data_IF_341788739878
#
_entry.id   IF_341788739878
#
_cell.length_a   1.000
_cell.length_b   1.000
_cell.length_c   1.000
_cell.angle_alpha   90.00
_cell.angle_beta   90.00
_cell.angle_gamma   90.00
#
_symmetry.space_group_name_H-M   'P 1'
#
loop_
_entity.id
_entity.type
_entity.pdbx_description
1 polymer ?
#
# COMPACT_ATOMS: atom_id res chain seq x y z
N UNK A 1 -5.02 -11.70 -18.96
CA UNK A 1 -6.04 -11.38 -18.11
C UNK A 1 -6.41 -11.84 -16.76
N UNK A 2 -7.18 -12.53 -17.54
CA UNK A 2 -7.99 -13.37 -16.04
C UNK A 2 -7.37 -13.98 -15.32
N UNK A 3 -5.93 -14.92 -15.46
CA UNK A 3 -5.21 -15.50 -14.81
C UNK A 3 -4.38 -14.22 -13.83
N UNK A 4 -4.37 -13.34 -13.75
CA UNK A 4 -3.83 -12.45 -13.50
C UNK A 4 -4.21 -12.05 -11.77
N UNK A 5 -5.03 -11.79 -12.30
CA UNK A 5 -6.46 -11.62 -11.21
C UNK A 5 -6.58 -12.60 -10.14
N UNK A 6 -6.89 -14.13 -10.76
CA UNK A 6 -6.81 -15.22 -9.43
C UNK A 6 -5.73 -14.96 -9.03
N UNK A 7 -4.51 -14.86 -8.76
CA UNK A 7 -3.42 -15.22 -8.13
C UNK A 7 -2.90 -13.99 -7.20
N UNK A 8 -4.05 -12.85 -7.25
CA UNK A 8 -3.75 -11.81 -6.09
C UNK A 8 -5.17 -12.22 -5.41
N UNK A 9 -6.13 -12.65 -6.07
CA UNK A 9 -7.41 -12.81 -5.17
C UNK A 9 -6.99 -14.12 -4.83
N UNK A 10 -6.23 -15.48 -5.17
CA UNK A 10 -6.41 -16.61 -4.44
C UNK A 10 -5.58 -16.53 -3.16
N UNK A 11 -5.71 -15.47 -2.20
CA UNK A 11 -5.08 -15.60 -0.51
C UNK A 11 -5.94 -15.09 0.32
N UNK A 12 -6.78 -15.21 0.57
CA UNK A 12 -7.86 -14.78 1.59
C UNK A 12 -9.27 -15.94 1.90
N UNK A 13 -10.32 -15.24 2.48
CA UNK A 13 -11.40 -15.85 2.95
C UNK A 13 -12.08 -15.63 1.65
N UNK A 14 -13.29 -16.68 1.40
CA UNK A 14 -14.28 -16.19 0.28
C UNK A 14 -14.57 -15.06 -0.36
N UNK A 15 -14.61 -14.54 1.28
CA UNK A 15 -15.58 -13.75 1.27
C UNK A 15 -14.85 -12.00 0.61
N UNK A 16 -13.13 -11.87 1.30
CA UNK A 16 -12.43 -10.79 0.88
C UNK A 16 -12.32 -11.34 -0.62
N UNK A 17 -12.33 -12.25 -0.91
CA UNK A 17 -11.99 -12.58 -2.65
C UNK A 17 -13.47 -11.94 -3.46
N UNK A 18 -14.23 -11.97 -3.11
CA UNK A 18 -15.76 -11.68 -3.60
C UNK A 18 -15.80 -9.74 -3.38
N UNK A 19 -15.26 -9.37 -2.14
CA UNK A 19 -14.90 -7.79 -2.14
C UNK A 19 -13.81 -7.02 -3.14
N UNK A 20 -12.36 -7.80 -2.92
CA UNK A 20 -11.58 -7.50 -3.74
C UNK A 20 -11.94 -7.21 -5.26
N UNK A 21 -12.32 -8.39 -5.96
CA UNK A 21 -13.08 -8.72 -7.28
C UNK A 21 -14.38 -7.32 -7.59
N UNK A 22 -14.76 -7.37 -7.10
CA UNK A 22 -15.77 -6.17 -7.08
C UNK A 22 -15.28 -4.62 -6.74
N UNK A 23 -14.07 -4.53 -5.92
CA UNK A 23 -13.36 -3.00 -5.57
C UNK A 23 -12.60 -2.46 -7.01
N UNK A 24 -11.99 -3.96 -7.19
CA UNK A 24 -10.94 -3.72 -8.16
C UNK A 24 -12.04 -3.03 -9.75
N UNK A 25 -13.07 -3.44 -9.85
CA UNK A 25 -14.69 -3.51 -10.84
C UNK A 25 -14.65 -1.77 -10.48
N UNK A 26 -15.50 -1.75 -9.14
CA UNK A 26 -15.50 -0.26 -8.93
C UNK A 26 -14.66 1.05 -8.62
N UNK A 27 -13.47 0.52 -8.61
CA UNK A 27 -12.32 1.63 -9.01
C UNK A 27 -11.45 1.93 -10.69
N UNK A 28 -12.32 0.98 -11.65
CA UNK A 28 -11.68 1.16 -12.99
C UNK A 28 -10.84 0.26 -13.45
N UNK A 29 -10.27 -0.86 -12.23
CA UNK A 29 -8.91 -1.70 -12.91
C UNK A 29 -9.30 -2.52 -13.55
N UNK A 30 -10.62 -2.87 -13.27
CA UNK A 30 -11.25 -3.80 -14.20
C UNK A 30 -11.72 -3.13 -15.16
N UNK A 31 -11.82 -3.80 -16.72
CA UNK A 31 -12.04 -2.51 -17.96
C UNK A 31 -13.46 -3.18 -17.87
N UNK A 32 -14.62 -2.68 -19.34
CA UNK A 32 -15.82 -2.92 -19.40
C UNK A 32 -15.96 -3.79 -20.68
N UNK A 33 -16.88 -4.80 -20.71
CA UNK A 33 -18.07 -4.90 -19.96
C UNK A 33 -17.88 -5.50 -19.13
N UNK A 34 -16.62 -5.99 -18.32
CA UNK A 34 -16.36 -6.92 -17.68
C UNK A 34 -16.40 -6.61 -15.98
N UNK A 35 -16.67 -5.09 -15.84
CA UNK A 35 -16.42 -4.54 -14.78
C UNK A 35 -17.99 -4.25 -14.55
N UNK A 36 -18.79 -4.24 -14.91
CA UNK A 36 -20.30 -4.01 -14.75
C UNK A 36 -20.77 -5.20 -14.66
N UNK A 37 -20.81 -6.63 -15.45
CA UNK A 37 -20.89 -7.67 -14.92
C UNK A 37 -20.71 -7.98 -13.37
N UNK A 38 -19.20 -7.94 -12.81
CA UNK A 38 -19.09 -7.89 -11.36
C UNK A 38 -19.81 -7.17 -10.50
N UNK A 39 -20.52 -5.80 -10.58
CA UNK A 39 -21.03 -4.65 -10.35
C UNK A 39 -22.22 -5.20 -9.59
N UNK A 40 -23.16 -6.11 -11.08
CA UNK A 40 -24.62 -6.69 -11.40
C UNK A 40 -24.38 -7.85 -10.47
N UNK A 41 -23.67 -8.83 -10.29
CA UNK A 41 -23.62 -9.97 -9.63
C UNK A 41 -23.60 -10.07 -8.69
N UNK A 42 -24.84 -10.58 -8.04
CA UNK A 42 -24.77 -10.58 -6.21
C UNK A 42 -23.77 -11.18 -6.27
N UNK A 43 -23.26 -11.01 -4.27
CA UNK A 43 -21.59 -11.23 -3.78
C UNK A 43 -21.33 -12.20 -3.57
N UNK A 44 -22.48 -12.96 -3.18
CA UNK A 44 -22.26 -14.41 -2.82
C UNK A 44 -22.25 -15.53 -4.63
N UNK A 45 -22.44 -14.65 -5.32
CA UNK A 45 -22.29 -15.51 -7.00
C UNK A 45 -21.18 -15.09 -7.76
N UNK A 46 -19.83 -14.14 -6.73
CA UNK A 46 -18.83 -13.63 -7.43
C UNK A 46 -17.98 -14.76 -7.02
N UNK A 47 -17.19 -14.84 -7.98
CA UNK A 47 -15.76 -16.44 -8.24
C UNK A 47 -14.80 -16.22 -6.86
N UNK A 48 -14.60 -17.44 -6.92
CA UNK A 48 -13.51 -17.18 -5.00
C UNK A 48 -12.28 -18.51 -5.34
N UNK A 49 -11.90 -18.91 -4.40
CA UNK A 49 -10.80 -19.65 -4.12
C UNK A 49 -10.61 -20.23 -2.86
N UNK A 50 -10.30 -21.42 -2.72
CA UNK A 50 -10.04 -21.99 -1.24
C UNK A 50 -9.59 -20.82 0.16
N UNK A 51 -10.26 -21.29 1.24
CA UNK A 51 -9.80 -20.27 2.24
C UNK A 51 -9.21 -20.98 3.42
N UNK A 52 -8.89 -19.99 4.55
CA UNK A 52 -8.87 -20.02 6.17
C UNK A 52 -9.14 -18.53 6.98
N UNK A 53 -8.77 -19.03 7.98
CA UNK A 53 -9.46 -17.54 9.20
C UNK A 53 -9.13 -17.52 10.17
N UNK A 54 -9.56 -16.41 10.69
CA UNK A 54 -8.37 -15.26 11.33
C UNK A 54 -9.24 -15.36 13.10
N UNK A 55 -8.56 -14.66 13.79
CA UNK A 55 -9.04 -13.79 15.46
C UNK A 55 -8.46 -12.61 15.49
N UNK A 56 -8.72 -11.14 16.13
CA UNK A 56 -8.21 -10.14 17.20
C UNK A 56 -8.88 -9.60 18.52
N UNK A 57 -8.48 -8.49 19.15
CA UNK A 57 -7.80 -7.61 19.02
C UNK A 57 -7.84 -6.37 20.56
N UNK A 58 -7.15 -5.50 20.53
CA UNK A 58 -7.22 -4.40 21.19
C UNK A 58 -6.88 -2.86 20.99
N UNK A 59 -6.84 -2.02 21.85
CA UNK A 59 -7.16 -0.90 21.54
C UNK A 59 -6.87 0.74 22.21
N UNK A 60 -7.26 1.54 21.86
CA UNK A 60 -6.96 2.32 20.52
C UNK A 60 -5.68 3.15 20.53
N UNK A 61 -5.39 3.79 19.05
CA UNK A 61 -5.07 5.19 18.58
C UNK A 61 -6.10 6.23 18.05
N UNK A 62 -6.13 7.57 17.84
CA UNK A 62 -6.91 8.46 17.92
C UNK A 62 -7.50 8.96 16.17
N UNK A 63 -6.41 8.16 15.23
CA UNK A 63 -6.89 7.39 14.33
C UNK A 63 -7.16 6.22 14.32
N UNK A 64 -8.74 5.79 14.19
CA UNK A 64 -9.06 4.34 14.16
C UNK A 64 -8.53 3.40 13.13
N UNK A 65 -8.34 2.28 13.56
CA UNK A 65 -7.05 1.04 12.89
C UNK A 65 -7.93 0.40 12.06
N UNK A 66 -7.53 0.15 10.44
CA UNK A 66 -7.52 -0.49 9.19
C UNK A 66 -8.15 -1.85 9.69
N UNK A 67 -8.96 -2.41 9.50
CA UNK A 67 -8.79 -4.25 9.85
C UNK A 67 -9.89 -4.88 9.00
N UNK A 68 -10.01 -6.23 9.26
CA UNK A 68 -11.04 -7.02 8.35
C UNK A 68 -12.73 -6.64 8.87
N UNK A 69 -13.21 -6.25 8.18
CA UNK A 69 -14.85 -5.65 8.32
C UNK A 69 -14.74 -4.36 7.42
N UNK A 70 -13.36 -3.96 7.83
CA UNK A 70 -13.84 -1.69 7.37
C UNK A 70 -13.89 -1.98 5.97
N UNK A 71 -14.74 -0.59 5.48
CA UNK A 71 -15.85 -0.55 4.00
C UNK A 71 -15.01 0.48 3.40
N UNK A 72 -14.41 0.98 2.47
CA UNK A 72 -13.63 2.05 2.06
C UNK A 72 -14.33 3.24 1.78
N UNK A 73 -16.10 2.67 1.53
CA UNK A 73 -17.66 3.67 1.82
C UNK A 73 -17.78 4.05 2.68
N UNK A 74 -17.09 4.38 4.16
CA UNK A 74 -17.16 4.80 5.16
C UNK A 74 -16.03 5.92 5.47
N UNK A 75 -15.05 6.14 4.72
CA UNK A 75 -14.17 6.97 5.04
C UNK A 75 -14.28 8.34 4.76
N UNK A 76 -14.01 9.37 5.46
CA UNK A 76 -13.98 10.90 4.95
C UNK A 76 -12.42 10.88 4.23
N UNK A 77 -12.27 11.19 3.27
CA UNK A 77 -11.62 11.18 2.06
C UNK A 77 -10.87 12.59 2.11
N UNK A 78 -9.73 12.81 1.94
CA UNK A 78 -8.57 13.90 1.87
C UNK A 78 -8.85 14.60 0.70
N UNK A 79 -9.29 16.20 0.24
CA UNK A 79 -9.31 16.32 -1.02
C UNK A 79 -8.19 17.21 -1.33
N UNK A 80 -7.09 16.23 -2.54
CA UNK A 80 -5.69 16.10 -3.07
C UNK A 80 -5.51 16.28 -4.71
N UNK A 81 -5.17 16.85 -4.95
CA UNK A 81 -4.95 17.28 -6.63
C UNK A 81 -3.40 17.30 -6.83
N UNK A 82 -2.60 17.05 -8.04
CA UNK A 82 -1.27 17.31 -8.36
C UNK A 82 -1.23 19.29 -8.97
N UNK A 83 -0.37 19.65 -9.17
CA UNK A 83 0.54 20.85 -9.85
C UNK A 83 1.69 21.02 -9.85
N UNK A 84 2.70 20.72 -10.67
CA UNK A 84 3.99 20.82 -11.04
C UNK A 84 4.48 19.47 -10.59
N UNK A 85 3.69 17.80 -10.75
CA UNK A 85 4.66 17.12 -10.11
C UNK A 85 4.62 16.98 -8.62
N UNK A 86 4.00 18.03 -7.82
CA UNK A 86 3.71 17.97 -6.13
C UNK A 86 2.05 17.77 -5.77
N UNK A 87 1.94 16.93 -4.93
CA UNK A 87 0.98 16.80 -4.13
C UNK A 87 0.53 18.06 -3.78
N UNK A 88 -0.76 18.24 -3.80
CA UNK A 88 -1.34 19.40 -2.88
C UNK A 88 -2.68 19.06 -2.25
N UNK A 89 -2.84 19.91 -1.20
CA UNK A 89 -4.38 19.51 0.12
C UNK A 89 -4.65 20.44 0.04
N UNK A 90 -6.21 20.52 0.15
CA UNK A 90 -6.96 21.54 0.39
C UNK A 90 -7.54 22.34 1.49
N UNK A 91 -6.51 21.83 2.59
CA UNK A 91 -6.52 22.08 4.30
C UNK A 91 -6.96 21.03 4.66
N UNK A 92 -7.35 19.73 4.20
CA UNK A 92 -7.92 18.39 5.29
C UNK A 92 -6.74 17.82 5.76
N UNK A 93 -5.67 17.09 4.91
CA UNK A 93 -4.26 16.87 5.89
C UNK A 93 -3.27 17.95 5.47
N UNK A 94 -2.23 17.64 6.41
CA UNK A 94 -0.76 17.87 5.88
C UNK A 94 0.20 17.32 4.78
N UNK A 95 0.87 18.60 3.95
CA UNK A 95 0.90 17.54 2.65
C UNK A 95 2.50 18.27 2.94
N UNK A 96 3.87 17.74 2.81
CA UNK A 96 5.27 18.55 3.28
C UNK A 96 6.27 17.67 1.84
N UNK A 97 6.75 18.80 1.42
CA UNK A 97 7.66 18.42 0.45
C UNK A 97 9.14 18.31 1.11
N UNK A 98 9.53 17.59 1.18
CA UNK A 98 11.03 17.40 1.80
C UNK A 98 11.97 16.31 0.86
N UNK A 99 12.54 17.12 -0.07
CA UNK A 99 13.42 16.55 -1.16
C UNK A 99 14.72 15.60 -0.67
N UNK A 100 14.81 14.73 -1.67
CA UNK A 100 16.00 14.24 -1.30
C UNK A 100 16.80 13.89 -2.65
N UNK A 101 18.34 14.01 -2.07
CA UNK A 101 19.35 13.97 -3.55
C UNK A 101 19.13 12.38 -4.49
N UNK A 102 19.00 11.14 -3.81
CA UNK A 102 18.38 10.13 -4.47
C UNK A 102 17.26 10.34 -5.85
N UNK A 103 17.41 10.72 -6.74
CA UNK A 103 16.71 10.92 -7.48
C UNK A 103 17.17 10.64 -8.99
N UNK A 104 16.36 9.69 -10.13
CA UNK A 104 16.22 9.63 -11.43
C UNK A 104 15.88 10.91 -12.21
N UNK A 105 16.32 10.58 -13.30
CA UNK A 105 15.94 11.12 -14.60
C UNK A 105 14.26 11.63 -14.67
N UNK A 106 14.19 12.29 -15.73
CA UNK A 106 12.46 12.50 -15.72
C UNK A 106 11.72 11.16 -16.25
N UNK A 107 10.61 10.77 -16.24
CA UNK A 107 10.06 9.96 -16.81
C UNK A 107 9.65 9.86 -18.50
N UNK A 108 9.34 8.87 -19.00
CA UNK A 108 9.71 8.83 -20.48
C UNK A 108 8.26 9.42 -20.57
N UNK A 109 7.50 9.69 -21.93
CA UNK A 109 5.92 10.41 -22.17
C UNK A 109 5.20 9.42 -22.26
N UNK A 110 5.52 7.98 -21.90
CA UNK A 110 4.45 7.29 -21.70
C UNK A 110 4.53 6.60 -20.17
N UNK A 111 5.17 7.11 -19.27
CA UNK A 111 5.46 6.88 -17.80
C UNK A 111 4.82 7.90 -17.15
N UNK A 112 4.78 7.67 -15.99
CA UNK A 112 4.75 6.44 -15.49
C UNK A 112 3.36 5.56 -15.37
N UNK A 113 3.10 4.39 -15.77
CA UNK A 113 2.09 3.76 -15.95
C UNK A 113 1.73 2.59 -14.55
N UNK A 114 2.35 2.80 -13.13
CA UNK A 114 1.91 1.66 -12.39
C UNK A 114 2.02 2.42 -10.95
N UNK A 115 1.49 2.18 -10.11
CA UNK A 115 1.74 2.85 -8.74
C UNK A 115 2.03 1.69 -7.61
N UNK A 116 3.37 2.00 -7.12
CA UNK A 116 3.50 0.35 -6.52
C UNK A 116 3.66 0.82 -4.98
N UNK A 117 2.58 0.44 -3.81
CA UNK A 117 2.46 0.03 -2.18
C UNK A 117 3.55 -0.29 -1.50
N UNK A 118 3.99 0.13 -0.76
CA UNK A 118 5.17 -0.91 0.28
C UNK A 118 5.06 0.03 1.65
N UNK A 119 5.38 -1.02 2.30
CA UNK A 119 5.41 -0.63 4.13
C UNK A 119 7.26 0.30 4.31
N UNK A 120 7.55 1.27 4.78
CA UNK A 120 8.45 1.74 5.20
C UNK A 120 9.51 0.90 6.40
N UNK A 121 8.45 -0.12 6.87
CA UNK A 121 9.39 -0.59 7.74
C UNK A 121 10.27 0.05 8.93
N UNK A 122 9.33 1.10 9.70
CA UNK A 122 9.06 1.79 10.44
C UNK A 122 8.31 2.32 11.31
N UNK A 123 8.48 2.81 12.29
CA UNK A 123 7.26 3.85 13.56
C UNK A 123 6.93 4.79 13.09
N UNK A 124 8.37 5.55 12.31
CA UNK A 124 8.28 7.07 12.13
C UNK A 124 8.98 7.62 11.06
N UNK A 125 8.07 8.44 10.86
CA UNK A 125 8.29 9.40 9.21
C UNK A 125 9.72 10.22 9.49
N UNK A 126 9.79 10.74 10.52
CA UNK A 126 11.59 11.12 10.12
C UNK A 126 12.71 10.19 10.51
N UNK A 127 12.59 9.36 10.77
CA UNK A 127 13.65 8.52 10.71
C UNK A 127 13.42 7.96 9.06
N UNK A 128 12.64 7.51 8.42
CA UNK A 128 12.12 7.33 7.13
C UNK A 128 12.82 8.32 5.93
N UNK A 129 12.80 9.98 6.50
CA UNK A 129 13.20 10.90 5.35
C UNK A 129 14.12 10.85 5.85
N UNK A 130 14.96 10.56 7.00
CA UNK A 130 16.50 10.80 7.35
C UNK A 130 17.01 9.68 6.84
N UNK A 131 16.76 8.25 7.00
CA UNK A 131 17.12 7.48 6.22
C UNK A 131 17.00 7.93 4.30
N UNK A 132 15.85 8.24 3.63
CA UNK A 132 15.82 8.73 2.36
C UNK A 132 16.67 9.53 1.89
N UNK A 133 16.86 10.73 2.64
CA UNK A 133 17.62 11.86 1.92
C UNK A 133 18.83 11.62 2.58
N UNK A 134 19.83 10.32 3.57
CA UNK A 134 21.09 10.47 3.40
C UNK A 134 21.91 10.18 2.11
N UNK A 135 22.81 10.91 1.80
CA UNK A 135 23.92 10.64 0.59
C UNK A 135 23.50 8.70 0.16
N UNK A 136 24.02 8.23 -1.48
CA UNK A 136 24.55 7.43 -1.73
C UNK A 136 23.42 5.94 -0.95
N UNK A 137 22.35 6.26 -0.75
CA UNK A 137 21.60 5.08 -0.24
C UNK A 137 20.80 4.39 -1.36
N UNK A 138 20.90 5.03 -2.17
CA UNK A 138 20.32 4.53 -4.09
C UNK A 138 19.26 3.73 -3.62
N UNK A 139 18.50 4.88 -2.52
CA UNK A 139 17.31 4.76 -2.54
C UNK A 139 15.86 5.69 -1.91
N UNK A 140 14.88 6.01 -2.93
CA UNK A 140 14.03 6.89 -2.49
C UNK A 140 12.40 6.17 -2.52
N UNK A 141 11.60 7.60 -2.28
CA UNK A 141 9.85 7.12 -2.21
C UNK A 141 9.79 8.27 -2.77
N UNK A 142 8.42 8.91 -4.36
CA UNK A 142 8.06 9.58 -4.05
C UNK A 142 6.78 10.11 -3.02
N UNK A 143 6.32 9.29 -2.74
CA UNK A 143 5.25 9.78 -1.60
C UNK A 143 5.79 8.95 0.09
N UNK A 144 5.23 9.47 0.68
CA UNK A 144 5.24 8.71 2.50
C UNK A 144 4.13 9.09 3.06
N UNK A 145 3.22 7.92 3.32
CA UNK A 145 1.87 8.50 3.98
C UNK A 145 2.05 7.92 5.62
N UNK A 146 1.96 8.90 6.41
CA UNK A 146 1.91 9.04 8.13
C UNK A 146 1.08 8.25 8.17
N UNK A 147 1.17 7.98 9.74
CA UNK A 147 -0.27 6.92 10.72
C UNK A 147 -1.24 8.06 11.19
N UNK A 148 -0.82 9.10 10.82
CA UNK A 148 -2.07 10.17 11.09
C UNK A 148 -2.71 10.83 9.20
N UNK A 149 -2.18 10.04 8.39
CA UNK A 149 -2.89 10.82 7.29
C UNK A 149 -2.14 11.73 6.53
N UNK A 150 -1.30 12.51 6.93
CA UNK A 150 -0.48 13.20 6.23
C UNK A 150 0.41 12.70 4.95
N UNK A 151 0.90 13.54 4.53
CA UNK A 151 1.79 13.24 2.83
C UNK A 151 3.06 13.56 3.81
N UNK A 152 4.43 13.16 2.99
CA UNK A 152 5.53 13.72 2.86
C UNK A 152 5.84 13.42 1.49
N UNK A 153 5.92 14.11 0.57
CA UNK A 153 6.08 14.03 -0.46
C UNK A 153 8.04 14.22 -0.94
N UNK A 154 8.98 12.92 -1.31
CA UNK A 154 10.32 13.25 -1.44
C UNK A 154 10.80 13.43 -3.06
N UNK A 155 10.12 13.27 -3.37
CA UNK A 155 10.46 13.26 -5.21
C UNK A 155 9.48 13.54 -5.74
N UNK A 156 9.54 14.85 -7.14
CA UNK A 156 8.26 15.14 -7.63
C UNK A 156 8.06 13.88 -8.60
N UNK A 157 6.79 14.17 -8.91
CA UNK A 157 5.78 12.95 -9.70
C UNK A 157 6.06 12.82 -11.32
N UNK A 158 7.13 13.78 -11.89
CA UNK A 158 7.63 14.06 -13.64
C UNK A 158 8.97 13.50 -13.21
N UNK A 159 9.55 12.96 -11.91
CA UNK A 159 10.66 12.26 -11.81
C UNK A 159 10.47 10.50 -11.32
N UNK A 160 11.79 10.12 -11.46
CA UNK A 160 11.88 8.51 -11.63
C UNK A 160 12.58 8.75 -9.50
N UNK A 161 11.81 7.95 -8.76
CA UNK A 161 12.40 7.61 -7.50
C UNK A 161 13.23 6.51 -7.48
N UNK A 162 13.59 6.03 -6.54
CA UNK A 162 14.31 4.42 -6.22
C UNK A 162 13.47 3.76 -5.46
N UNK A 163 12.46 3.51 -5.48
CA UNK A 163 11.64 2.45 -4.64
C UNK A 163 11.38 1.08 -4.93
N UNK A 164 11.32 0.47 -6.05
CA UNK A 164 11.01 -1.15 -6.76
C UNK A 164 12.61 -1.33 -6.83
N UNK A 165 13.46 -0.94 -7.01
CA UNK A 165 14.82 -1.10 -7.53
C UNK A 165 15.00 -2.52 -8.01
N UNK A 166 15.59 -3.85 -8.03
CA UNK A 166 15.25 -5.36 -8.91
C UNK A 166 13.95 -5.41 -8.67
N UNK A 167 13.23 -5.26 -9.70
CA UNK A 167 11.69 -5.63 -9.95
C UNK A 167 11.07 -6.05 -11.58
N UNK A 168 10.33 -7.03 -11.49
CA UNK A 168 9.33 -7.41 -12.83
C UNK A 168 8.05 -7.16 -12.73
N UNK A 169 7.68 -6.81 -13.33
CA UNK A 169 5.75 -6.65 -13.93
C UNK A 169 5.46 -7.03 -14.86
N UNK A 170 4.97 -8.30 -15.42
CA UNK A 170 4.14 -8.62 -16.85
C UNK A 170 5.04 -8.22 -18.04
N UNK A 171 6.11 -8.81 -17.90
CA UNK A 171 7.00 -8.97 -18.34
C UNK A 171 8.49 -7.60 -18.44
N UNK A 172 7.66 -6.53 -17.87
CA UNK A 172 8.48 -5.10 -17.76
C UNK A 172 9.39 -5.12 -16.50
N UNK A 173 10.76 -4.90 -16.75
CA UNK A 173 12.03 -4.76 -15.49
C UNK A 173 12.23 -3.64 -15.55
N UNK A 174 12.75 -3.28 -14.24
CA UNK A 174 13.18 -2.27 -13.58
C UNK A 174 12.19 -0.88 -13.39
N UNK A 175 11.41 -1.48 -12.75
CA UNK A 175 10.00 -0.58 -12.18
C UNK A 175 9.83 0.88 -12.31
N UNK A 176 10.81 1.35 -10.90
CA UNK A 176 11.60 2.60 -10.90
C UNK A 176 11.25 3.22 -12.29
N UNK A 177 11.39 3.44 -13.38
CA UNK A 177 11.66 4.17 -14.28
C UNK A 177 10.08 4.35 -14.91
N UNK A 178 8.76 3.48 -14.67
CA UNK A 178 7.21 3.37 -14.72
C UNK A 178 6.89 3.39 -13.45
N UNK A 179 6.93 3.84 -12.87
CA UNK A 179 6.21 3.78 -11.42
C UNK A 179 6.75 5.33 -10.50
N UNK A 180 5.06 5.60 -9.78
CA UNK A 180 4.87 6.36 -8.56
C UNK A 180 5.33 5.06 -7.22
N UNK A 181 6.16 5.36 -6.41
CA UNK A 181 6.34 4.78 -5.24
C UNK A 181 5.41 5.40 -3.80
N UNK A 182 4.83 4.72 -3.26
CA UNK A 182 3.90 5.37 -2.04
C UNK A 182 4.39 4.71 -0.83
N UNK A 183 5.22 4.96 -0.14
CA UNK A 183 5.74 4.30 1.55
C UNK A 183 4.50 4.44 2.33
N UNK A 184 4.36 3.63 2.94
CA UNK A 184 3.41 3.87 4.51
C UNK A 184 4.69 3.75 5.86
N UNK A 185 4.56 4.65 6.56
CA UNK A 185 4.83 4.73 7.51
C UNK A 185 4.01 3.52 8.55
N UNK A 186 4.48 2.28 8.52
CA UNK A 186 4.00 1.06 9.00
C UNK A 186 5.33 0.25 9.54
N UNK A 187 5.27 -0.84 10.52
CA UNK A 187 6.51 -1.71 10.83
C UNK A 187 6.40 -3.08 9.83
N UNK A 188 5.43 -3.05 9.08
CA UNK A 188 4.89 -4.50 8.73
C UNK A 188 5.23 -5.66 9.17
N UNK A 189 5.86 -6.51 9.03
CA UNK A 189 6.35 -7.41 9.91
C UNK A 189 6.79 -7.77 11.28
N UNK A 190 6.00 -8.24 11.88
CA UNK A 190 6.55 -8.26 13.17
C UNK A 190 6.22 -9.71 14.17
N UNK A 191 7.63 -9.86 15.32
CA UNK A 191 7.30 -11.43 15.91
C UNK A 191 6.79 -10.88 16.87
N UNK A 192 6.14 -12.61 17.80
CA UNK A 192 5.74 -12.44 19.37
C UNK A 192 7.03 -13.15 19.41
N UNK A 193 7.23 -12.42 20.96
CA UNK A 193 8.22 -12.97 21.87
C UNK A 193 7.38 -14.00 23.07
N UNK A 194 8.95 -15.07 23.93
CA UNK A 194 7.85 -15.68 24.60
C UNK A 194 6.73 -15.25 25.95
N UNK A 195 7.28 -14.14 26.08
CA UNK A 195 6.25 -13.17 26.86
C UNK A 195 5.00 -12.36 26.19
N UNK A 196 4.64 -12.99 25.04
CA UNK A 196 3.90 -12.87 23.80
C UNK A 196 3.85 -11.12 23.35
N UNK A 197 4.77 -10.40 23.43
CA UNK A 197 5.18 -8.98 23.55
C UNK A 197 5.76 -8.92 21.62
N UNK A 198 4.76 -8.24 21.10
CA UNK A 198 5.25 -8.11 19.62
C UNK A 198 6.31 -7.06 19.49
N UNK A 199 7.29 -7.63 18.87
CA UNK A 199 8.35 -6.04 18.21
C UNK A 199 8.76 -6.63 16.73
N UNK A 200 9.01 -5.38 16.02
CA UNK A 200 9.86 -5.10 14.71
C UNK A 200 10.79 -6.07 14.92
N UNK A 201 11.66 -6.42 13.59
CA UNK A 201 12.72 -7.39 13.42
C UNK A 201 14.24 -6.31 14.13
N UNK A 202 13.89 -5.48 14.49
CA UNK A 202 15.20 -4.72 15.16
C UNK A 202 14.93 -4.55 16.75
N UNK A 203 13.88 -5.30 17.43
CA UNK A 203 13.84 -5.40 18.83
C UNK A 203 12.96 -4.64 19.63
N UNK A 204 12.35 -3.58 18.94
CA UNK A 204 11.29 -2.30 19.28
C UNK A 204 10.02 -3.03 19.45
N UNK A 205 9.58 -2.54 20.53
CA UNK A 205 7.90 -3.25 21.09
C UNK A 205 7.15 -2.12 20.13
N UNK A 206 6.27 -3.18 19.39
CA UNK A 206 4.39 -2.69 19.15
C UNK A 206 3.44 -2.89 20.26
N UNK A 207 3.14 -1.89 20.17
CA UNK A 207 1.48 -2.29 20.98
C UNK A 207 0.88 -3.33 20.65
N UNK A 208 -0.31 -4.23 21.29
CA UNK A 208 -0.94 -5.18 20.91
C UNK A 208 -2.24 -4.61 19.52
N UNK A 209 -2.75 -3.83 19.84
CA UNK A 209 -3.70 -2.85 19.61
C UNK A 209 -3.06 -2.82 18.26
N UNK A 210 -2.10 -2.23 17.97
CA UNK A 210 -1.08 -2.25 15.99
C UNK A 210 -1.50 -3.39 15.29
N UNK A 211 -1.66 -4.72 15.56
CA UNK A 211 -1.48 -5.54 15.01
C UNK A 211 -2.67 -6.15 14.68
N UNK A 212 -2.80 -6.77 13.36
CA UNK A 212 -3.77 -7.32 12.53
C UNK A 212 -3.70 -8.55 12.15
N UNK A 213 -3.23 -9.05 11.54
CA UNK A 213 -2.66 -10.06 11.09
C UNK A 213 -1.86 -10.89 11.64
N UNK A 214 -2.33 -12.13 12.25
CA UNK A 214 -1.28 -13.40 12.94
C UNK A 214 -1.40 -14.57 12.46
N UNK A 215 -0.29 -15.27 11.88
CA UNK A 215 -0.31 -16.55 11.59
C UNK A 215 1.08 -17.20 12.29
N UNK A 216 0.02 -18.65 12.68
CA UNK A 216 1.25 -19.05 13.70
C UNK A 216 1.50 -20.91 12.72
N UNK A 217 2.52 -20.39 11.81
CA UNK A 217 2.78 -21.30 11.02
C UNK A 217 4.47 -22.15 11.38
N UNK A 218 3.58 -23.26 12.28
CA UNK A 218 3.85 -24.45 12.39
C UNK A 218 5.36 -24.73 12.98
N UNK A 219 5.55 -23.22 13.93
CA UNK A 219 6.85 -23.97 14.74
C UNK A 219 6.69 -22.50 15.79
N UNK A 220 7.52 -22.73 16.87
CA UNK A 220 7.51 -21.64 17.90
C UNK A 220 7.71 -20.64 18.28
N UNK A 221 7.34 -19.77 17.02
CA UNK A 221 7.37 -18.77 17.10
C UNK A 221 6.16 -18.14 16.50
N UNK A 222 5.33 -17.27 16.75
CA UNK A 222 3.58 -16.39 16.24
C UNK A 222 4.59 -15.25 14.78
N UNK A 223 3.80 -15.19 13.82
CA UNK A 223 4.62 -13.73 13.09
C UNK A 223 3.28 -12.64 13.11
N UNK A 224 3.30 -11.71 13.39
CA UNK A 224 2.19 -10.65 13.16
C UNK A 224 2.35 -9.91 11.98
N UNK A 225 1.65 -8.78 11.71
CA UNK A 225 1.67 -7.70 11.06
C UNK A 225 1.21 -6.36 11.43
N UNK A 226 1.57 -5.41 11.14
CA UNK A 226 0.76 -4.13 11.97
C UNK A 226 -0.54 -3.91 10.84
N UNK A 227 -1.13 -3.09 11.54
CA UNK A 227 -2.25 -2.71 11.21
C UNK A 227 -2.10 -1.30 10.46
N UNK A 228 -2.88 -0.64 8.89
CA UNK A 228 -2.78 0.25 8.71
C UNK A 228 -4.11 1.13 9.23
N UNK A 229 -3.62 2.50 9.53
CA UNK A 229 -4.58 3.63 9.62
C UNK A 229 -5.95 3.79 8.97
N UNK A 230 -7.42 4.22 9.64
CA UNK A 230 -8.55 4.45 8.61
C UNK A 230 -7.92 5.76 7.78
N UNK A 231 -6.51 6.83 8.26
CA UNK A 231 -6.15 7.82 7.98
C UNK A 231 -5.41 7.63 6.71
N UNK A 232 -4.50 6.50 6.85
CA UNK A 232 -3.55 6.16 5.56
C UNK A 232 -4.48 5.43 4.80
N UNK A 233 -5.32 5.07 5.22
CA UNK A 233 -6.17 3.99 4.01
C UNK A 233 -7.15 5.40 3.00
N UNK A 234 -7.52 6.32 3.50
CA UNK A 234 -8.25 7.46 3.49
C UNK A 234 -6.92 8.15 2.35
N UNK A 235 -6.07 8.58 2.85
CA UNK A 235 -5.39 9.27 2.29
C UNK A 235 -4.75 8.69 1.08
N UNK A 236 -4.32 7.30 1.23
CA UNK A 236 -4.09 6.72 -0.01
C UNK A 236 -5.10 6.42 -1.21
N UNK A 237 -6.43 6.03 -0.80
CA UNK A 237 -7.44 5.93 -1.59
C UNK A 237 -7.64 7.59 -2.62
N UNK A 238 -7.50 8.75 -1.87
CA UNK A 238 -7.83 10.08 -2.41
C UNK A 238 -6.97 10.37 -3.44
N UNK A 239 -5.05 10.06 -2.78
CA UNK A 239 -3.43 10.25 -3.67
C UNK A 239 -3.72 9.33 -4.69
N UNK A 240 -4.30 7.84 -4.55
CA UNK A 240 -4.39 7.26 -5.95
C UNK A 240 -5.45 7.85 -7.22
N UNK A 241 -6.49 8.02 -6.19
CA UNK A 241 -7.15 9.10 -7.47
C UNK A 241 -7.18 10.50 -7.90
N UNK A 242 -6.60 11.28 -7.43
CA UNK A 242 -5.12 12.27 -7.76
C UNK A 242 -4.33 12.17 -8.81
N UNK A 243 -3.70 11.11 -8.24
CA UNK A 243 -2.68 10.75 -9.47
C UNK A 243 -3.20 10.45 -10.56
N UNK A 244 -4.54 9.23 -10.82
CA UNK A 244 -5.06 8.96 -11.70
C UNK A 244 -5.58 9.96 -12.70
N UNK A 245 -6.09 11.34 -12.24
CA UNK A 245 -6.53 12.19 -12.84
C UNK A 245 -5.67 12.51 -13.50
N UNK A 246 -4.49 13.29 -12.87
CA UNK A 246 -3.14 13.90 -13.56
C UNK A 246 -2.26 13.22 -14.37
N UNK A 247 -1.73 11.88 -13.99
CA UNK A 247 -1.26 10.92 -15.05
C UNK A 247 -2.10 9.36 -15.62
N UNK A 248 -2.96 10.17 -16.79
CA UNK A 248 -3.42 9.08 -17.10
C UNK A 248 -3.29 7.89 -17.83
N UNK A 249 -1.79 8.09 -17.78
CA UNK A 249 -1.01 6.96 -18.21
C UNK A 249 -0.59 5.54 -17.14
N UNK A 250 -1.27 6.10 -16.01
CA UNK A 250 -1.19 4.85 -14.81
C UNK A 250 -2.57 4.16 -14.85
N UNK A 251 -2.25 2.78 -15.23
CA UNK A 251 -3.24 1.62 -15.65
C UNK A 251 -3.39 0.81 -14.52
N UNK A 252 -2.61 0.81 -13.37
CA UNK A 252 -2.67 -0.35 -12.53
C UNK A 252 -1.50 0.19 -11.19
N UNK A 253 -2.47 -0.62 -9.75
CA UNK A 253 -1.51 0.00 -8.73
C UNK A 253 -1.06 -1.91 -8.57
N UNK A 254 -0.45 -1.68 -7.88
CA UNK A 254 0.50 -3.29 -7.63
C UNK A 254 1.26 -3.25 -6.24
N UNK A 255 1.56 -4.12 -5.64
CA UNK A 255 2.62 -4.34 -4.47
C UNK A 255 4.20 -4.29 -4.93
N UNK A 256 4.35 -3.83 -3.91
CA UNK A 256 6.31 -3.84 -4.02
C UNK A 256 6.42 -5.73 -3.78
N UNK A 257 5.45 -6.45 -3.15
CA UNK A 257 5.65 -7.87 -3.55
C UNK A 257 5.31 -9.01 -4.48
N UNK A 258 4.46 -8.20 -5.00
CA UNK A 258 4.10 -8.95 -6.17
C UNK A 258 5.33 -8.82 -7.01
N UNK A 259 5.76 -7.39 -7.71
CA UNK A 259 7.19 -6.92 -8.46
C UNK A 259 8.43 -7.67 -8.05
N UNK A 260 8.47 -7.61 -6.70
CA UNK A 260 9.68 -8.77 -6.28
C UNK A 260 9.54 -9.47 -5.26
N UNK A 261 8.91 -10.92 -5.78
CA UNK A 261 8.38 -11.45 -4.84
C UNK A 261 9.34 -12.49 -4.15
N UNK A 262 9.64 -12.32 -2.88
CA UNK A 262 10.76 -13.60 -2.49
C UNK A 262 11.85 -12.18 -1.76
N UNK A 263 12.19 -11.20 -2.31
CA UNK A 263 12.97 -10.13 -1.83
C UNK A 263 12.08 -9.14 -1.13
N UNK A 264 10.79 -8.68 -1.10
CA UNK A 264 9.59 -7.91 -0.65
C UNK A 264 8.87 -8.47 -0.21
N UNK A 265 7.76 -8.32 0.56
CA UNK A 265 6.31 -8.34 1.35
C UNK A 265 5.20 -7.59 2.00
N UNK A 266 6.38 -6.36 1.58
CA UNK A 266 4.96 -5.38 1.59
C UNK A 266 4.07 -4.97 0.45
N UNK A 267 3.12 -4.02 0.74
CA UNK A 267 2.69 -3.83 1.91
C UNK A 267 1.91 -4.79 3.14
N UNK A 268 1.71 -5.94 2.53
CA UNK A 268 1.07 -7.60 3.36
C UNK A 268 -0.34 -7.12 3.61
N UNK A 269 -0.52 -8.28 4.94
CA UNK A 269 -1.77 -8.64 4.57
C UNK A 269 -2.68 -7.58 5.19
N UNK A 270 -2.45 -6.76 6.44
CA UNK A 270 -2.87 -6.01 6.51
C UNK A 270 -3.72 -4.63 5.36
N UNK A 271 -3.11 -4.55 4.80
CA UNK A 271 -3.43 -3.89 3.31
C UNK A 271 -5.08 -4.47 2.69
N UNK A 272 -6.07 -3.99 3.12
CA UNK A 272 -7.19 -4.61 2.38
C UNK A 272 -7.15 -3.35 1.04
N UNK A 273 -7.22 -4.39 -0.01
CA UNK A 273 -7.64 -3.58 -1.53
C UNK A 273 -8.92 -3.58 -1.70
#
# INVERSE_FOLDING_TARGET
MQQTISAAIARGTEEEQRRALRFYATIGIIAEPYAQKILDLPEDKLPVAAAQAPAAAIAPFGGRLWGEGSTASGLVLPTLSIVDGKVVSQGDINVDFIPTASIGGRFEAADPRFIVLDFAATDTAAGLVSRLSTPNTNASVHLVITRDGGIIQMVPLDRIAWHAGASEWKGLRGLNARSIGIDFVNNGQLHSRQDGVWTTWDGKIVPDARVCAQDRTGGNRTVGFECYSEAQIATSVALVRALKQSYPTLIEVVTQSDISPGRKIGPGPPFHW
#
